data_IF_042343790535
#
_entry.id   IF_042343790535
#
_cell.length_a   1.000
_cell.length_b   1.000
_cell.length_c   1.000
_cell.angle_alpha   90.00
_cell.angle_beta   90.00
_cell.angle_gamma   90.00
#
_symmetry.space_group_name_H-M   'P 1'
#
loop_
_entity.id
_entity.type
_entity.pdbx_description
1 polymer ?
#
# COMPACT_ATOMS: atom_id res chain seq x y z
N UNK A 1 -1.85 8.69 -0.26
CA UNK A 1 -0.69 8.45 0.54
C UNK A 1 0.19 7.13 0.94
N UNK A 2 0.69 6.83 0.05
CA UNK A 2 1.20 5.06 -0.09
C UNK A 2 2.36 5.06 1.02
N UNK A 3 2.60 3.83 1.41
CA UNK A 3 3.36 3.15 2.68
C UNK A 3 3.87 1.82 1.85
N UNK A 4 5.48 2.12 1.59
CA UNK A 4 5.60 0.39 1.49
C UNK A 4 6.01 -0.47 2.40
N UNK A 5 6.03 -1.33 2.95
CA UNK A 5 6.54 -2.00 3.98
C UNK A 5 7.20 -2.94 3.86
N UNK A 6 8.59 -3.37 4.19
CA UNK A 6 9.23 -4.36 4.01
C UNK A 6 8.65 -5.77 5.11
N UNK A 7 8.99 -7.02 4.98
CA UNK A 7 8.13 -8.12 5.53
C UNK A 7 9.53 -7.86 7.07
N UNK A 8 8.47 -8.54 7.92
CA UNK A 8 9.58 -8.43 9.23
C UNK A 8 8.51 -9.27 9.94
N UNK A 9 8.76 -9.93 11.31
CA UNK A 9 8.32 -10.49 12.99
C UNK A 9 6.80 -10.16 12.82
N UNK A 10 6.28 -8.73 12.31
CA UNK A 10 5.11 -7.70 12.46
C UNK A 10 4.12 -8.21 11.14
N UNK A 11 4.88 -8.61 10.22
CA UNK A 11 3.69 -8.91 9.20
C UNK A 11 4.46 -9.36 7.77
N UNK A 12 3.29 -9.28 6.86
CA UNK A 12 4.26 -9.93 5.78
C UNK A 12 4.83 -8.42 4.52
N UNK A 13 5.49 -8.40 3.61
CA UNK A 13 5.88 -7.10 2.66
C UNK A 13 4.41 -7.01 1.88
N UNK A 14 3.98 -5.50 1.62
CA UNK A 14 2.66 -5.00 1.51
C UNK A 14 3.23 -3.36 1.06
N UNK A 15 2.22 -3.43 -0.01
CA UNK A 15 1.74 -1.22 0.04
C UNK A 15 0.34 -1.50 0.51
N UNK A 16 0.44 -0.57 0.92
CA UNK A 16 -0.47 0.34 1.58
C UNK A 16 -0.73 1.49 0.93
N UNK A 17 -2.14 2.10 0.99
CA UNK A 17 -2.65 3.70 0.83
C UNK A 17 -3.89 3.91 1.54
N UNK A 18 -3.52 5.13 2.44
CA UNK A 18 -4.54 6.02 3.03
C UNK A 18 -5.21 7.14 2.32
N UNK A 19 -6.23 7.21 2.19
CA UNK A 19 -6.89 8.75 2.06
C UNK A 19 -5.86 9.93 2.22
N UNK A 20 -5.39 9.98 3.38
CA UNK A 20 -4.13 11.33 3.54
C UNK A 20 -3.16 10.76 4.34
N UNK A 21 -2.12 11.51 4.19
CA UNK A 21 -1.03 11.63 5.31
C UNK A 21 -1.57 11.98 6.70
N UNK A 22 -2.19 13.17 7.07
CA UNK A 22 -2.93 12.81 8.73
C UNK A 22 -3.37 11.79 9.36
N UNK A 23 -4.49 10.96 8.12
CA UNK A 23 -5.29 9.59 8.64
C UNK A 23 -3.66 8.62 8.60
N UNK A 24 -3.13 8.74 7.98
CA UNK A 24 -2.19 7.60 8.31
C UNK A 24 -1.58 7.94 9.81
N UNK A 25 -0.90 9.35 9.68
CA UNK A 25 0.02 9.51 10.89
C UNK A 25 -1.38 9.08 12.33
N UNK A 26 -2.32 9.40 12.54
CA UNK A 26 -3.36 9.68 13.33
C UNK A 26 -3.59 7.53 13.86
N UNK A 27 -3.40 6.51 12.48
CA UNK A 27 -3.51 5.29 12.78
C UNK A 27 -1.99 5.13 13.16
N UNK A 28 -1.11 5.30 12.59
CA UNK A 28 0.10 4.75 12.78
C UNK A 28 0.66 5.02 14.84
N UNK A 29 0.15 6.38 15.00
CA UNK A 29 0.15 6.40 16.55
C UNK A 29 -0.72 5.99 17.63
N UNK A 30 -2.40 5.17 17.03
CA UNK A 30 -2.83 4.68 17.39
C UNK A 30 -2.75 3.02 17.59
N UNK A 31 -1.79 2.53 16.63
CA UNK A 31 -1.75 1.20 16.34
C UNK A 31 -0.53 0.92 17.60
N UNK A 32 -0.24 1.98 17.89
CA UNK A 32 1.18 1.67 19.07
C UNK A 32 0.52 1.59 20.59
N UNK A 33 -0.74 1.96 20.47
CA UNK A 33 -1.71 2.04 21.84
C UNK A 33 -2.76 0.94 21.96
N UNK A 34 -2.73 -0.48 21.16
CA UNK A 34 -3.70 -1.48 21.35
C UNK A 34 -4.63 -1.06 20.34
N UNK A 35 -5.23 -1.70 19.12
CA UNK A 35 -6.79 -2.24 18.85
C UNK A 35 -7.76 -1.67 17.98
N UNK A 36 -7.50 -0.03 18.43
CA UNK A 36 -9.51 0.12 17.76
C UNK A 36 -9.07 1.25 16.81
N UNK A 37 -8.21 1.43 16.32
CA UNK A 37 -8.70 2.54 14.97
C UNK A 37 -8.72 1.77 13.94
N UNK A 38 -10.23 2.44 13.50
CA UNK A 38 -11.17 1.55 12.42
C UNK A 38 -10.44 1.64 11.08
N UNK A 39 -9.65 0.90 10.33
CA UNK A 39 -8.98 1.00 9.12
C UNK A 39 -9.27 2.16 7.83
N UNK A 40 -8.53 3.24 8.52
CA UNK A 40 -8.66 4.28 7.30
C UNK A 40 -8.03 4.33 6.31
N UNK A 41 -7.33 2.27 6.19
CA UNK A 41 -6.96 2.07 5.03
C UNK A 41 -7.54 1.63 4.02
N UNK A 42 -7.58 2.34 2.65
CA UNK A 42 -8.15 2.15 1.19
C UNK A 42 -8.13 1.07 1.03
N UNK A 43 -6.56 0.57 1.13
CA UNK A 43 -6.38 -0.57 0.34
C UNK A 43 -5.01 -1.33 0.38
N UNK A 44 -4.82 -2.57 0.26
CA UNK A 44 -3.57 -3.08 0.67
C UNK A 44 -3.68 -4.37 -0.28
N UNK A 45 -2.17 -4.18 -1.01
CA UNK A 45 -1.58 -5.28 -1.82
C UNK A 45 -0.55 -5.73 -1.25
N UNK A 46 -0.48 -7.36 -1.08
CA UNK A 46 0.80 -8.01 -0.74
C UNK A 46 1.73 -8.31 -1.86
N UNK A 47 2.85 -7.68 -1.12
CA UNK A 47 4.18 -8.14 -2.50
C UNK A 47 4.34 -9.22 -3.11
N UNK A 48 4.11 -10.57 -2.13
CA UNK A 48 4.23 -12.19 -2.35
C UNK A 48 3.31 -12.10 -3.67
N UNK A 49 1.92 -11.65 -3.63
CA UNK A 49 1.45 -12.25 -4.52
C UNK A 49 1.49 -11.67 -6.15
N UNK A 50 2.31 -10.48 -6.19
CA UNK A 50 2.77 -9.67 -7.36
C UNK A 50 3.39 -10.29 -8.34
N UNK A 51 2.96 -11.15 -9.23
CA UNK A 51 3.78 -11.35 -10.32
C UNK A 51 5.13 -10.86 -10.91
N UNK A 52 4.91 -8.96 -10.99
CA UNK A 52 5.72 -8.30 -11.57
C UNK A 52 5.38 -6.95 -11.67
N UNK A 53 6.29 -6.20 -11.83
CA UNK A 53 6.56 -4.89 -11.71
C UNK A 53 7.05 -4.11 -12.58
N UNK A 54 5.89 -3.19 -13.14
CA UNK A 54 6.39 -2.36 -14.26
C UNK A 54 6.81 -1.12 -14.38
N UNK A 55 7.47 0.09 -15.02
CA UNK A 55 7.50 1.33 -15.15
C UNK A 55 6.58 1.74 -16.43
N UNK A 56 5.56 2.43 -16.19
CA UNK A 56 4.66 2.90 -17.16
C UNK A 56 4.93 4.52 -17.53
N UNK A 57 5.56 4.94 -18.92
CA UNK A 57 5.66 6.14 -18.61
C UNK A 57 4.72 6.77 -20.06
N UNK A 58 3.60 7.50 -19.63
CA UNK A 58 2.65 8.36 -20.48
C UNK A 58 2.73 9.78 -20.44
N UNK A 59 2.84 10.58 -21.52
CA UNK A 59 2.72 11.97 -21.95
C UNK A 59 1.67 12.10 -20.98
N UNK A 60 0.22 11.82 -20.78
CA UNK A 60 -0.95 11.75 -20.20
C UNK A 60 -0.93 11.45 -18.43
N UNK A 61 -0.59 10.22 -18.37
CA UNK A 61 -0.46 10.23 -16.97
C UNK A 61 0.69 10.20 -16.09
N UNK A 62 2.14 10.85 -17.02
CA UNK A 62 3.75 10.52 -16.23
C UNK A 62 3.77 9.14 -16.10
N UNK A 63 4.57 9.65 -14.79
CA UNK A 63 5.13 8.05 -14.74
C UNK A 63 4.32 7.43 -13.46
N UNK A 64 3.81 6.10 -13.95
CA UNK A 64 2.97 4.92 -13.23
C UNK A 64 3.50 3.70 -12.54
N UNK A 65 3.93 3.30 -11.48
CA UNK A 65 4.34 2.36 -11.76
C UNK A 65 2.64 1.27 -11.41
N UNK A 66 3.03 0.04 -12.35
CA UNK A 66 2.33 -1.18 -12.47
C UNK A 66 2.60 -2.08 -11.77
N UNK A 67 1.81 -2.70 -10.35
CA UNK A 67 1.44 -4.20 -9.80
C UNK A 67 0.75 -4.87 -10.49
N UNK A 68 0.89 -6.07 -10.81
CA UNK A 68 0.58 -6.89 -11.56
C UNK A 68 0.20 -8.55 -10.72
N UNK A 69 -1.06 -8.07 -10.28
CA UNK A 69 -1.26 -10.03 -9.41
C UNK A 69 -2.12 -10.78 -10.06
N UNK A 70 -1.77 -12.43 -10.04
CA UNK A 70 -2.91 -13.27 -10.38
C UNK A 70 -4.04 -12.98 -10.76
N UNK A 71 -4.99 -12.00 -9.64
CA UNK A 71 -6.06 -11.87 -10.10
C UNK A 71 -6.73 -10.56 -10.26
N UNK A 72 -5.46 -9.47 -10.25
CA UNK A 72 -6.24 -8.12 -10.24
C UNK A 72 -4.93 -7.13 -10.87
N UNK A 73 -4.83 -6.43 -12.32
CA UNK A 73 -4.18 -5.14 -12.68
C UNK A 73 -4.30 -4.24 -11.98
N UNK A 74 -4.16 -3.82 -11.02
CA UNK A 74 -3.96 -2.53 -10.26
C UNK A 74 -2.71 -1.54 -11.49
N UNK A 75 -3.44 -0.43 -11.97
CA UNK A 75 -3.32 0.62 -12.46
C UNK A 75 -2.63 1.90 -11.85
#
# INVERSE_FOLDING_TARGET
YFVLRAGSHTGPSRLEWYKSQEKFTVMEKSARKAGLCGSNKQGVIYLRCCLGVSRIGSSRKGHTLALYDKDQTLV
#
